data_IF_581731611287
#
_entry.id   IF_581731611287
#
_cell.length_a   1.000
_cell.length_b   1.000
_cell.length_c   1.000
_cell.angle_alpha   90.00
_cell.angle_beta   90.00
_cell.angle_gamma   90.00
#
_symmetry.space_group_name_H-M   'P 1'
#
loop_
_entity.id
_entity.type
_entity.pdbx_description
1 polymer ?
#
# COMPACT_ATOMS: atom_id res chain seq x y z
N UNK A 1 -7.77 -79.56 30.16
CA UNK A 1 -7.84 -79.71 28.88
C UNK A 1 -8.59 -78.65 28.05
N UNK A 2 -7.78 -77.33 27.34
CA UNK A 2 -8.32 -76.47 26.69
C UNK A 2 -8.62 -74.80 27.59
N UNK A 3 -7.44 -73.92 27.48
CA UNK A 3 -6.85 -72.82 26.98
C UNK A 3 -7.98 -71.83 26.95
N UNK A 4 -7.78 -70.55 26.92
CA UNK A 4 -8.72 -69.41 26.85
C UNK A 4 -7.27 -68.24 27.94
N UNK A 5 -6.55 -67.84 26.72
CA UNK A 5 -5.70 -66.10 26.69
C UNK A 5 -6.18 -65.49 27.56
N UNK A 6 -4.65 -65.02 27.61
CA UNK A 6 -4.11 -63.78 28.27
C UNK A 6 -4.47 -63.45 27.17
N UNK A 7 -5.02 -61.74 27.49
CA UNK A 7 -5.00 -60.50 26.78
C UNK A 7 -3.66 -59.63 27.40
N UNK A 8 -2.79 -59.84 26.54
CA UNK A 8 -1.47 -58.39 26.21
C UNK A 8 -2.27 -56.92 26.24
N UNK A 9 -2.56 -56.25 27.01
CA UNK A 9 -3.14 -54.74 26.94
C UNK A 9 -0.87 -54.24 26.44
N UNK A 10 -1.14 -54.47 25.25
CA UNK A 10 -0.12 -53.42 24.89
C UNK A 10 -0.82 -51.59 24.88
N UNK A 11 -0.29 -51.08 25.73
CA UNK A 11 0.11 -49.81 25.65
C UNK A 11 0.45 -48.93 24.74
N UNK A 12 0.05 -49.08 23.53
CA UNK A 12 0.73 -47.43 22.64
C UNK A 12 1.15 -46.66 23.58
N UNK A 13 2.28 -46.35 23.30
CA UNK A 13 2.89 -44.51 23.95
C UNK A 13 2.90 -43.81 22.37
N UNK A 14 1.75 -43.18 22.04
CA UNK A 14 1.62 -42.28 21.24
C UNK A 14 2.18 -41.03 21.68
N UNK A 15 3.50 -40.68 21.61
CA UNK A 15 3.80 -39.36 22.09
C UNK A 15 3.13 -38.20 21.34
N UNK A 16 2.79 -37.69 22.10
CA UNK A 16 2.36 -35.86 21.02
C UNK A 16 3.55 -35.52 20.59
N UNK A 17 3.58 -35.56 18.72
CA UNK A 17 4.22 -34.80 18.13
C UNK A 17 3.44 -33.73 18.27
N UNK A 18 4.70 -32.69 18.76
CA UNK A 18 4.02 -31.15 18.52
C UNK A 18 4.71 -30.95 17.38
N UNK A 19 3.06 -31.10 16.58
CA UNK A 19 3.47 -30.26 14.99
C UNK A 19 3.58 -28.91 15.21
N UNK A 20 4.79 -28.41 15.55
CA UNK A 20 4.87 -26.77 15.21
C UNK A 20 4.41 -26.64 14.31
N UNK A 21 3.59 -26.12 13.94
CA UNK A 21 2.76 -25.02 13.42
C UNK A 21 3.93 -23.89 12.94
N UNK A 22 5.03 -24.30 11.94
CA UNK A 22 5.63 -22.82 11.43
C UNK A 22 4.43 -21.59 10.94
N UNK A 23 4.65 -20.68 12.21
CA UNK A 23 3.97 -19.49 12.00
C UNK A 23 4.41 -19.13 10.42
N UNK A 24 3.28 -19.25 9.76
CA UNK A 24 4.04 -18.74 8.09
C UNK A 24 4.80 -17.34 8.42
N UNK A 25 5.79 -17.68 8.13
CA UNK A 25 6.36 -16.32 7.90
C UNK A 25 6.25 -15.01 7.56
N UNK A 26 5.74 -14.24 8.56
CA UNK A 26 4.09 -12.81 8.65
C UNK A 26 4.64 -12.45 7.35
N UNK A 27 4.23 -12.20 6.25
CA UNK A 27 4.26 -11.66 4.91
C UNK A 27 4.30 -10.26 5.63
N UNK A 28 5.52 -9.69 5.19
CA UNK A 28 5.80 -7.88 5.44
C UNK A 28 4.43 -7.68 5.24
N UNK A 29 3.52 -6.84 6.13
CA UNK A 29 2.11 -6.68 6.09
C UNK A 29 2.53 -5.18 5.17
N UNK A 30 2.03 -5.44 4.19
CA UNK A 30 1.49 -4.46 2.74
C UNK A 30 1.35 -3.22 3.13
N UNK A 31 2.04 -1.97 3.37
CA UNK A 31 1.91 -0.61 4.55
C UNK A 31 1.00 -0.05 3.04
N UNK A 32 -0.03 0.76 3.31
CA UNK A 32 -0.26 1.86 2.24
C UNK A 32 0.80 2.39 1.88
N UNK A 33 1.28 2.74 0.47
CA UNK A 33 2.32 3.68 0.26
C UNK A 33 2.06 5.20 0.72
N UNK A 34 1.10 6.14 1.03
CA UNK A 34 0.59 7.13 1.21
C UNK A 34 0.28 7.36 3.23
N UNK A 35 0.74 6.45 3.58
CA UNK A 35 0.46 6.59 5.44
C UNK A 35 0.29 8.16 5.88
N UNK A 36 -0.41 8.48 6.75
CA UNK A 36 -0.51 9.60 7.53
C UNK A 36 0.90 9.93 8.70
N UNK A 37 1.06 11.06 8.74
CA UNK A 37 2.29 11.74 9.80
C UNK A 37 2.20 10.42 10.91
N UNK A 38 0.49 10.59 11.38
CA UNK A 38 0.17 9.65 12.77
C UNK A 38 0.46 8.12 12.34
N UNK A 39 0.43 7.68 11.30
CA UNK A 39 0.05 6.44 11.46
C UNK A 39 1.89 6.28 10.95
N UNK A 40 2.56 6.84 10.47
CA UNK A 40 3.94 6.41 10.28
C UNK A 40 4.76 6.81 11.66
N UNK A 41 4.30 7.72 12.63
CA UNK A 41 5.01 7.78 13.84
C UNK A 41 4.70 6.66 15.05
N UNK A 42 3.27 5.98 14.91
CA UNK A 42 2.90 4.84 15.50
C UNK A 42 3.84 3.60 14.95
N UNK A 43 4.16 3.66 13.27
CA UNK A 43 4.67 2.88 12.89
C UNK A 43 6.43 2.54 13.54
N UNK A 44 6.28 3.61 13.26
CA UNK A 44 8.41 3.50 14.08
C UNK A 44 7.98 3.90 15.55
N UNK A 45 7.19 4.18 16.40
CA UNK A 45 7.33 3.81 17.54
C UNK A 45 6.99 2.18 18.38
N UNK A 46 6.52 1.51 17.53
CA UNK A 46 6.22 -0.12 17.66
C UNK A 46 7.58 -0.39 17.15
N UNK A 47 7.94 0.23 16.18
CA UNK A 47 9.57 -0.47 15.79
C UNK A 47 10.52 -0.32 16.68
N UNK A 48 10.73 0.77 16.99
CA UNK A 48 11.16 1.05 18.67
C UNK A 48 11.32 0.37 19.72
N UNK A 49 9.82 0.17 19.82
CA UNK A 49 9.57 -0.78 20.97
C UNK A 49 9.94 -2.14 20.79
N UNK A 50 10.15 -3.11 19.86
CA UNK A 50 10.60 -4.13 18.96
C UNK A 50 12.03 -4.22 19.82
N UNK A 51 12.68 -3.12 18.76
CA UNK A 51 14.28 -3.77 18.97
C UNK A 51 15.17 -2.52 19.83
N UNK A 52 14.46 -1.44 20.91
CA UNK A 52 14.91 -1.06 21.38
C UNK A 52 15.77 0.04 20.66
N UNK A 53 16.93 0.47 21.71
CA UNK A 53 18.56 1.12 21.01
C UNK A 53 18.85 0.91 19.52
N UNK A 54 19.18 -0.51 19.55
CA UNK A 54 19.25 -0.82 18.21
C UNK A 54 18.68 -0.41 17.18
N UNK A 55 17.72 -0.47 16.88
CA UNK A 55 16.99 0.74 15.33
C UNK A 55 17.41 1.24 15.01
N UNK A 56 17.60 2.42 16.16
CA UNK A 56 18.51 3.32 15.46
C UNK A 56 19.99 3.20 14.88
N UNK A 57 20.87 2.41 15.69
CA UNK A 57 22.35 2.25 15.85
C UNK A 57 22.62 1.89 14.20
N UNK A 58 21.72 0.60 13.40
CA UNK A 58 22.00 0.54 12.34
C UNK A 58 21.44 1.05 11.21
N UNK A 59 21.21 2.59 11.39
CA UNK A 59 20.40 3.35 10.58
C UNK A 59 21.94 4.25 9.95
N UNK A 60 21.39 4.60 8.64
CA UNK A 60 22.52 5.42 8.27
C UNK A 60 22.37 6.77 8.55
N UNK A 61 23.10 7.74 8.47
CA UNK A 61 23.26 9.03 9.52
C UNK A 61 21.77 9.67 9.05
N UNK A 62 21.74 10.04 7.91
CA UNK A 62 20.75 10.73 7.06
C UNK A 62 19.36 10.11 7.30
N UNK A 63 18.84 8.82 7.70
CA UNK A 63 17.95 8.33 7.53
C UNK A 63 17.35 8.59 9.34
N UNK A 64 18.50 8.21 10.06
CA UNK A 64 18.05 8.53 11.25
C UNK A 64 17.93 10.35 11.56
N UNK A 65 18.29 10.82 10.93
CA UNK A 65 18.25 12.12 11.19
C UNK A 65 16.67 12.66 10.81
N UNK A 66 16.37 12.22 9.75
CA UNK A 66 15.27 12.44 8.64
C UNK A 66 13.96 12.04 9.17
N UNK A 67 13.97 11.09 10.27
CA UNK A 67 13.16 10.39 10.81
C UNK A 67 13.28 11.08 12.49
N UNK A 68 14.02 11.91 12.82
CA UNK A 68 14.30 12.51 14.34
C UNK A 68 13.95 14.02 14.01
N UNK A 69 13.69 14.43 13.00
CA UNK A 69 13.07 15.71 12.62
C UNK A 69 11.67 15.62 12.18
N UNK A 70 11.14 14.51 11.36
CA UNK A 70 9.58 14.19 11.32
C UNK A 70 9.35 14.38 13.12
N UNK A 71 9.72 13.28 14.41
CA UNK A 71 9.57 13.33 15.50
C UNK A 71 9.28 14.64 16.11
N UNK A 72 10.49 15.24 16.07
CA UNK A 72 10.15 16.94 16.78
C UNK A 72 9.31 17.55 15.96
N UNK A 73 9.14 18.02 14.46
CA UNK A 73 7.98 18.41 13.93
C UNK A 73 6.52 18.01 14.15
N UNK A 74 6.51 16.98 14.62
CA UNK A 74 5.25 16.49 15.06
C UNK A 74 4.99 16.58 16.41
N UNK A 75 5.52 17.08 17.71
CA UNK A 75 5.78 17.00 18.51
C UNK A 75 5.10 18.83 18.97
N UNK A 76 6.02 19.23 17.45
CA UNK A 76 5.86 20.95 17.76
C UNK A 76 4.33 21.05 17.42
N UNK A 77 4.14 20.39 16.38
CA UNK A 77 2.53 20.64 16.03
C UNK A 77 1.67 20.28 17.00
N UNK A 78 1.78 19.32 17.43
CA UNK A 78 0.80 18.90 18.96
C UNK A 78 0.90 20.10 19.82
N UNK A 79 2.05 20.62 19.85
CA UNK A 79 2.17 22.01 20.96
C UNK A 79 1.44 23.10 20.49
N UNK A 80 1.23 23.40 19.68
CA UNK A 80 0.75 24.28 19.03
C UNK A 80 -1.00 24.18 18.67
N UNK A 81 -0.86 22.88 17.82
CA UNK A 81 -2.49 22.73 17.80
C UNK A 81 -3.09 22.71 19.50
N UNK A 82 -2.59 22.04 20.70
CA UNK A 82 -2.90 22.64 21.91
C UNK A 82 -3.46 23.64 22.39
N UNK A 83 -3.30 24.83 21.69
CA UNK A 83 -3.91 26.27 21.32
C UNK A 83 -4.84 26.74 20.60
N UNK A 84 -5.31 25.51 20.12
CA UNK A 84 -6.13 25.83 18.90
C UNK A 84 -7.22 24.89 18.90
N UNK A 85 -8.67 25.72 18.31
CA UNK A 85 -9.73 24.89 18.28
C UNK A 85 -10.11 23.96 17.14
N UNK A 86 -10.33 23.00 17.34
CA UNK A 86 -10.56 21.86 16.35
C UNK A 86 -10.25 22.32 14.77
N UNK A 87 -11.31 23.40 14.80
CA UNK A 87 -11.24 23.88 13.36
C UNK A 87 -10.06 24.69 12.59
N UNK A 88 -9.60 25.05 13.58
CA UNK A 88 -8.32 25.72 13.51
C UNK A 88 -7.13 25.02 13.72
N UNK A 89 -6.83 23.78 13.88
CA UNK A 89 -5.77 22.93 13.97
C UNK A 89 -4.63 22.96 12.77
N UNK A 90 -3.90 23.18 12.87
CA UNK A 90 -2.36 23.04 11.48
C UNK A 90 -2.43 21.34 11.40
N UNK A 91 -3.03 21.21 10.30
CA UNK A 91 -2.95 19.88 9.49
C UNK A 91 -1.86 20.04 8.40
N UNK A 92 -1.27 19.09 8.10
CA UNK A 92 -0.11 18.43 6.60
C UNK A 92 -0.73 18.19 5.79
N UNK A 93 -2.19 17.09 6.09
CA UNK A 93 -2.99 16.88 4.85
C UNK A 93 -4.08 17.67 4.65
N UNK A 94 -4.70 17.13 3.89
CA UNK A 94 -5.86 18.05 3.25
C UNK A 94 -6.38 17.12 2.29
N UNK A 95 -7.28 17.52 1.03
CA UNK A 95 -8.14 16.87 0.19
C UNK A 95 -7.35 17.60 -1.32
N UNK A 96 -6.72 19.09 -1.18
CA UNK A 96 -5.73 19.71 -2.16
C UNK A 96 -4.27 19.50 -2.34
N UNK A 97 -3.81 18.18 -1.08
CA UNK A 97 -2.52 18.36 -1.22
C UNK A 97 -2.29 16.77 -1.52
N UNK A 98 -3.05 15.93 -2.00
CA UNK A 98 -3.15 14.58 -2.01
C UNK A 98 -2.53 14.80 -3.96
N UNK A 99 -1.19 13.73 -3.90
CA UNK A 99 -0.51 13.65 -4.86
C UNK A 99 -0.78 11.74 -5.36
N UNK A 100 -0.91 11.67 -6.23
CA UNK A 100 -0.79 9.85 -6.50
C UNK A 100 0.82 9.69 -7.05
N UNK A 101 1.35 8.63 -7.16
CA UNK A 101 2.61 8.25 -7.39
C UNK A 101 2.07 7.47 -8.63
N UNK A 102 2.09 8.13 -10.12
CA UNK A 102 1.39 7.59 -11.20
C UNK A 102 3.09 6.57 -11.86
N UNK A 103 2.33 5.59 -12.23
CA UNK A 103 3.37 4.50 -13.05
C UNK A 103 4.16 4.86 -14.41
N UNK A 104 3.55 6.14 -14.82
CA UNK A 104 4.95 6.79 -15.43
C UNK A 104 5.70 7.48 -14.86
N UNK A 105 5.46 7.87 -13.28
CA UNK A 105 6.63 8.46 -12.82
C UNK A 105 6.74 7.99 -11.41
N UNK A 106 7.35 6.67 -11.56
CA UNK A 106 7.54 5.94 -10.20
C UNK A 106 8.06 6.63 -8.93
N UNK A 107 7.73 6.46 -7.52
CA UNK A 107 8.77 7.31 -6.94
C UNK A 107 9.54 6.12 -6.74
N UNK A 108 11.14 6.88 -6.63
CA UNK A 108 12.60 6.18 -5.91
C UNK A 108 13.03 6.55 -5.05
N UNK A 109 13.09 5.80 -4.18
CA UNK A 109 14.19 6.41 -2.66
C UNK A 109 14.58 4.81 -2.07
N UNK A 110 15.49 5.47 -0.94
CA UNK A 110 16.25 4.87 -0.54
C UNK A 110 17.48 5.54 0.25
N UNK A 111 18.67 5.11 0.66
CA UNK A 111 19.34 5.69 1.88
C UNK A 111 20.11 6.71 0.79
N UNK A 112 20.46 6.53 -0.17
CA UNK A 112 21.26 7.97 -1.18
C UNK A 112 20.05 9.08 -0.81
N UNK A 113 19.08 8.61 -1.52
CA UNK A 113 17.86 9.60 -2.26
C UNK A 113 17.15 10.08 -0.77
N UNK A 114 17.40 10.06 0.59
CA UNK A 114 17.02 10.10 1.71
C UNK A 114 18.30 11.39 2.14
N UNK A 115 19.25 10.43 2.16
CA UNK A 115 20.09 11.78 2.11
C UNK A 115 20.70 13.49 1.27
N UNK A 116 19.95 12.68 0.08
CA UNK A 116 20.57 14.11 -1.08
C UNK A 116 18.74 15.15 -0.36
N UNK A 117 17.94 14.56 -0.04
CA UNK A 117 16.38 14.94 0.28
C UNK A 117 16.37 15.61 1.44
N UNK A 118 17.57 15.40 2.44
CA UNK A 118 17.51 15.83 3.52
C UNK A 118 18.65 17.30 3.57
N UNK A 119 19.52 17.01 2.25
CA UNK A 119 20.47 18.09 2.24
C UNK A 119 19.92 18.92 1.33
N UNK A 120 18.91 18.83 0.58
CA UNK A 120 18.16 19.66 0.08
C UNK A 120 17.42 20.59 0.12
N UNK A 121 16.69 19.74 0.94
CA UNK A 121 15.64 20.24 2.29
C UNK A 121 15.82 21.17 3.48
N UNK A 122 17.39 21.18 4.11
CA UNK A 122 17.87 21.88 4.90
C UNK A 122 18.31 22.96 4.27
N UNK A 123 18.52 23.21 3.00
CA UNK A 123 18.88 24.11 2.13
C UNK A 123 18.27 25.23 1.92
N UNK A 124 16.79 24.69 1.88
CA UNK A 124 15.71 24.90 1.74
C UNK A 124 15.14 26.11 3.03
N UNK A 125 14.98 25.45 3.92
CA UNK A 125 14.35 25.99 5.10
C UNK A 125 15.23 26.80 5.84
N UNK A 126 13.81 28.10 6.15
CA UNK A 126 14.43 28.93 7.42
C UNK A 126 15.07 28.44 8.52
N UNK A 127 16.43 29.30 8.47
CA UNK A 127 17.15 29.12 9.64
C UNK A 127 16.26 29.05 11.17
N UNK A 128 15.43 29.40 11.37
CA UNK A 128 14.79 29.26 12.20
C UNK A 128 13.97 27.86 12.25
N UNK A 129 13.50 26.97 11.33
CA UNK A 129 12.47 25.87 11.44
C UNK A 129 13.77 25.18 11.47
N UNK A 130 15.00 25.30 10.56
CA UNK A 130 16.39 24.44 11.04
C UNK A 130 16.68 24.17 12.19
N UNK A 131 16.66 24.98 13.22
CA UNK A 131 16.86 25.37 14.56
C UNK A 131 15.94 24.60 15.21
N UNK A 132 14.82 24.83 15.58
CA UNK A 132 13.95 23.76 15.59
C UNK A 132 13.90 22.81 15.49
N UNK A 133 13.72 21.99 14.65
CA UNK A 133 13.37 20.70 13.79
C UNK A 133 14.93 20.28 13.89
N UNK A 134 16.31 20.44 13.71
CA UNK A 134 17.28 19.76 13.60
C UNK A 134 18.80 19.90 14.85
N UNK A 135 18.33 21.15 14.97
CA UNK A 135 19.21 21.55 16.00
C UNK A 135 18.76 21.73 17.09
N UNK A 136 18.99 23.00 18.22
CA UNK A 136 19.34 22.76 20.00
C UNK A 136 18.20 23.63 20.29
N UNK A 137 17.37 24.29 19.10
CA UNK A 137 16.29 24.98 20.06
C UNK A 137 14.75 24.23 20.24
N UNK A 138 14.58 24.48 21.49
CA UNK A 138 13.32 23.80 22.21
C UNK A 138 11.93 24.04 20.93
N UNK A 139 10.79 23.45 20.79
CA UNK A 139 9.75 23.51 20.31
C UNK A 139 8.79 24.91 21.21
N UNK A 140 7.94 25.35 20.45
CA UNK A 140 7.20 26.35 21.19
C UNK A 140 5.78 26.68 20.56
N UNK A 141 4.74 26.92 21.61
CA UNK A 141 3.48 27.02 21.16
C UNK A 141 3.25 27.95 19.63
N UNK A 142 4.18 28.54 19.33
CA UNK A 142 4.35 29.22 17.90
C UNK A 142 4.82 29.41 16.74
N UNK A 143 5.20 29.14 15.46
CA UNK A 143 5.99 28.93 14.77
C UNK A 143 6.31 30.89 14.13
N UNK A 144 7.51 30.40 13.12
CA UNK A 144 7.95 31.96 12.43
C UNK A 144 7.36 31.51 11.19
N UNK A 145 6.79 33.11 10.95
CA UNK A 145 6.64 33.44 9.57
C UNK A 145 4.86 33.19 9.34
N UNK A 146 4.75 32.94 8.55
CA UNK A 146 3.05 32.73 8.06
C UNK A 146 2.53 31.50 8.39
N UNK A 147 1.61 31.35 8.33
CA UNK A 147 1.26 29.75 8.22
C UNK A 147 1.08 29.11 6.89
N UNK A 148 0.68 29.28 6.15
CA UNK A 148 1.14 28.83 5.20
C UNK A 148 2.63 28.48 4.75
N UNK A 149 3.69 29.79 5.31
CA UNK A 149 5.20 29.23 5.08
C UNK A 149 5.45 28.21 6.03
N UNK A 150 4.91 28.02 6.83
CA UNK A 150 5.11 26.90 7.86
C UNK A 150 4.75 25.48 8.04
N UNK A 151 3.37 25.31 7.11
CA UNK A 151 2.50 24.19 6.10
C UNK A 151 3.62 24.00 5.39
N UNK A 152 4.05 24.78 4.29
CA UNK A 152 5.16 24.34 2.83
C UNK A 152 6.20 23.64 3.44
N UNK A 153 7.02 24.22 4.43
CA UNK A 153 8.24 23.95 5.03
C UNK A 153 7.78 22.41 5.85
N UNK A 154 6.68 22.43 6.89
CA UNK A 154 6.16 21.32 7.55
C UNK A 154 6.19 19.93 7.06
N UNK A 155 5.80 20.28 5.30
CA UNK A 155 5.66 19.37 4.60
C UNK A 155 6.89 18.58 4.22
N UNK A 156 7.97 19.40 4.08
CA UNK A 156 8.56 18.94 3.05
C UNK A 156 9.43 18.07 4.34
N UNK A 157 9.52 18.47 5.55
CA UNK A 157 10.51 17.62 6.82
C UNK A 157 9.47 16.56 6.82
N UNK A 158 7.59 16.53 6.80
CA UNK A 158 7.04 15.36 6.82
C UNK A 158 7.50 13.69 5.70
N UNK A 159 7.58 14.53 4.46
CA UNK A 159 7.36 13.72 3.72
C UNK A 159 8.68 12.89 3.64
N UNK A 160 9.86 13.81 3.85
CA UNK A 160 11.39 13.09 4.50
C UNK A 160 11.28 12.15 5.27
N UNK A 161 10.71 12.22 6.73
CA UNK A 161 10.36 11.35 7.35
C UNK A 161 9.43 10.02 6.74
N UNK A 162 8.58 10.15 6.37
CA UNK A 162 7.63 9.32 6.11
C UNK A 162 8.73 8.56 5.54
N UNK A 163 9.28 9.01 4.43
CA UNK A 163 9.98 7.94 3.28
C UNK A 163 11.28 7.31 4.40
N UNK A 164 11.64 7.63 5.30
CA UNK A 164 13.09 7.79 6.11
C UNK A 164 12.28 6.36 7.25
N UNK A 165 10.94 6.53 7.55
CA UNK A 165 10.69 5.56 8.73
C UNK A 165 10.08 4.50 8.01
N UNK A 166 9.38 4.78 6.51
CA UNK A 166 9.15 3.23 5.45
C UNK A 166 10.59 2.71 5.31
N UNK A 167 11.59 3.31 5.26
CA UNK A 167 12.70 2.53 4.58
C UNK A 167 13.51 1.83 6.19
N UNK A 168 13.35 2.36 7.15
CA UNK A 168 13.71 1.49 8.18
C UNK A 168 12.98 0.98 8.77
N UNK A 169 11.33 1.04 8.69
CA UNK A 169 10.20 0.03 9.57
C UNK A 169 10.07 -1.17 8.59
N UNK A 170 10.06 -0.91 7.26
CA UNK A 170 9.25 -2.02 6.03
C UNK A 170 10.22 -2.12 5.73
N UNK A 171 11.07 -1.36 4.77
CA UNK A 171 11.83 -2.03 3.60
C UNK A 171 13.46 -2.70 3.98
N UNK A 172 14.13 -2.14 4.89
CA UNK A 172 15.38 -2.48 4.98
C UNK A 172 15.22 -3.64 6.15
N UNK A 173 14.32 -4.02 6.99
CA UNK A 173 14.40 -5.44 7.27
C UNK A 173 13.65 -6.63 6.81
N UNK A 174 13.04 -5.94 5.53
CA UNK A 174 12.38 -7.55 4.30
C UNK A 174 12.66 -6.94 3.10
N UNK A 175 14.23 -6.69 2.77
CA UNK A 175 14.85 -6.27 1.92
C UNK A 175 14.71 -7.64 0.60
N UNK A 176 15.10 -8.76 1.41
CA UNK A 176 14.66 -10.00 0.42
C UNK A 176 13.54 -9.95 -0.33
N UNK A 177 12.57 -10.23 0.52
CA UNK A 177 11.04 -9.76 0.39
C UNK A 177 11.01 -8.58 -0.91
N UNK A 178 11.51 -7.69 -0.58
CA UNK A 178 10.98 -6.57 -1.86
C UNK A 178 11.81 -6.92 -2.73
N UNK A 179 12.82 -7.44 -3.14
CA UNK A 179 13.57 -7.73 -4.15
C UNK A 179 12.86 -8.87 -4.95
N UNK A 180 12.10 -9.58 -4.34
CA UNK A 180 11.32 -10.82 -4.82
C UNK A 180 10.26 -9.77 -5.30
N UNK A 181 9.47 -8.95 -4.65
CA UNK A 181 8.59 -8.72 -4.63
C UNK A 181 8.68 -7.75 -6.61
N UNK A 182 9.74 -7.61 -6.68
CA UNK A 182 10.25 -7.01 -8.32
C UNK A 182 9.63 -7.89 -9.37
N UNK A 183 9.07 -9.40 -9.57
CA UNK A 183 8.43 -9.64 -10.32
C UNK A 183 7.29 -9.32 -10.13
N UNK A 184 6.57 -8.66 -9.71
CA UNK A 184 5.33 -7.83 -9.43
C UNK A 184 5.05 -6.68 -10.16
N UNK A 185 6.11 -6.18 -10.98
CA UNK A 185 6.23 -4.99 -11.94
C UNK A 185 5.69 -4.86 -13.06
N UNK A 186 4.71 -4.67 -12.80
CA UNK A 186 4.02 -4.56 -14.65
C UNK A 186 4.32 -3.64 -15.28
N UNK A 187 5.11 -2.56 -15.42
CA UNK A 187 4.90 -1.61 -16.32
C UNK A 187 5.71 -2.10 -17.72
N UNK A 188 6.29 -3.26 -17.21
CA UNK A 188 6.60 -3.62 -18.90
C UNK A 188 5.29 -4.02 -19.49
N UNK A 189 4.53 -4.83 -19.04
CA UNK A 189 3.02 -4.98 -19.78
C UNK A 189 2.23 -3.46 -20.12
N UNK A 190 2.20 -2.56 -18.80
CA UNK A 190 1.74 -1.49 -19.52
C UNK A 190 2.08 -1.05 -20.78
N UNK A 191 3.40 -0.31 -20.79
CA UNK A 191 4.06 0.11 -21.93
C UNK A 191 4.07 -0.22 -23.14
N UNK A 192 4.03 -1.88 -22.91
CA UNK A 192 3.54 -2.70 -24.22
C UNK A 192 2.27 -2.67 -24.92
N UNK A 193 1.09 -2.63 -23.89
CA UNK A 193 -0.14 -2.54 -24.57
C UNK A 193 -0.71 -1.18 -24.94
N UNK A 194 0.17 0.11 -24.53
CA UNK A 194 -0.26 1.19 -25.43
C UNK A 194 0.08 1.12 -26.63
N UNK A 195 1.40 0.53 -26.86
CA UNK A 195 2.04 0.38 -28.03
C UNK A 195 1.01 0.10 -29.60
N UNK A 196 0.37 1.05 -30.22
CA UNK A 196 -0.03 0.59 -30.93
C UNK A 196 0.66 -0.47 -32.27
N UNK A 197 0.01 -1.28 -32.65
CA UNK A 197 0.61 -2.65 -33.79
C UNK A 197 1.90 -3.18 -33.47
N UNK A 198 2.05 -3.33 -31.55
CA UNK A 198 3.01 -3.43 -31.05
C UNK A 198 4.08 -5.32 -31.28
N UNK A 199 3.00 -5.77 -32.06
CA UNK A 199 3.62 -6.77 -33.23
C UNK A 199 4.38 -6.94 -34.27
N UNK A 200 3.43 -5.89 -35.11
CA UNK A 200 3.89 -5.59 -36.04
C UNK A 200 5.80 -4.83 -35.86
N UNK A 201 5.79 -3.97 -35.24
CA UNK A 201 6.99 -3.22 -34.42
C UNK A 201 8.35 -4.56 -33.97
N UNK A 202 7.67 -5.62 -33.31
CA UNK A 202 8.69 -6.58 -32.72
C UNK A 202 8.78 -7.59 -33.64
N UNK A 203 8.20 -7.79 -35.12
CA UNK A 203 8.50 -8.42 -36.35
C UNK A 203 9.91 -7.74 -37.27
N UNK A 204 9.48 -6.50 -36.90
CA UNK A 204 11.14 -5.64 -37.35
C UNK A 204 11.63 -4.81 -36.44
N UNK A 205 11.74 -5.74 -35.75
CA UNK A 205 12.63 -5.35 -34.27
C UNK A 205 13.88 -4.45 -35.04
N UNK A 206 14.97 -5.14 -35.48
CA UNK A 206 16.37 -4.88 -35.89
C UNK A 206 16.47 -3.36 -36.75
N UNK A 207 15.23 -3.31 -37.15
CA UNK A 207 15.15 -1.66 -38.25
C UNK A 207 14.50 -0.38 -37.42
N UNK A 208 14.32 -0.55 -36.39
CA UNK A 208 13.42 0.08 -35.30
C UNK A 208 15.18 0.99 -34.96
N UNK A 209 14.43 2.27 -34.82
CA UNK A 209 15.64 3.49 -33.93
C UNK A 209 15.88 2.79 -32.62
N UNK A 210 17.50 2.67 -32.36
CA UNK A 210 18.35 2.13 -31.01
C UNK A 210 17.53 2.60 -30.03
N UNK A 211 16.46 3.94 -29.95
CA UNK A 211 16.21 3.90 -28.76
C UNK A 211 14.71 3.54 -28.57
N UNK A 212 14.08 3.04 -29.41
CA UNK A 212 12.90 2.32 -29.67
C UNK A 212 13.47 0.75 -29.05
N UNK A 213 14.77 0.80 -29.47
CA UNK A 213 14.86 -0.98 -29.25
C UNK A 213 15.30 -1.32 -28.29
N UNK A 214 15.69 -0.18 -27.53
CA UNK A 214 16.11 -0.29 -26.16
C UNK A 214 14.35 -0.01 -25.01
N UNK A 215 13.94 1.07 -25.30
CA UNK A 215 12.81 0.67 -24.53
C UNK A 215 11.62 -0.51 -24.68
N UNK A 216 11.67 -0.92 -26.00
CA UNK A 216 11.24 -2.42 -25.88
C UNK A 216 11.84 -3.58 -25.47
N UNK A 217 13.36 -3.44 -25.88
CA UNK A 217 13.75 -4.52 -24.76
C UNK A 217 13.72 -4.31 -23.50
N UNK A 218 13.69 -2.91 -22.75
CA UNK A 218 13.47 -2.94 -20.85
C UNK A 218 12.12 -3.67 -20.82
N UNK A 219 10.82 -2.88 -21.43
CA UNK A 219 9.39 -3.71 -21.36
C UNK A 219 9.29 -5.23 -21.45
N UNK A 220 10.16 -5.59 -22.72
CA UNK A 220 10.01 -7.05 -22.66
C UNK A 220 10.96 -8.22 -21.67
N UNK A 221 12.25 -7.35 -21.41
CA UNK A 221 12.71 -8.04 -19.90
C UNK A 221 11.56 -7.99 -18.66
N UNK A 222 10.55 -6.89 -18.56
CA UNK A 222 9.86 -6.60 -17.67
C UNK A 222 9.14 -7.98 -17.51
N UNK A 223 8.17 -8.04 -19.02
CA UNK A 223 7.39 -9.13 -18.73
C UNK A 223 7.20 -10.30 -18.66
N UNK A 224 8.92 -10.34 -18.86
CA UNK A 224 9.66 -11.98 -18.79
C UNK A 224 9.86 -12.27 -17.00
N UNK A 225 10.28 -10.83 -15.98
CA UNK A 225 10.10 -11.25 -14.99
C UNK A 225 9.06 -11.18 -14.19
N UNK A 226 7.59 -11.28 -14.45
CA UNK A 226 6.59 -11.40 -14.49
C UNK A 226 6.43 -12.92 -14.25
N UNK A 227 6.97 -13.66 -14.84
CA UNK A 227 7.30 -14.97 -14.95
C UNK A 227 8.00 -15.74 -13.42
N UNK A 228 8.61 -14.93 -12.90
CA UNK A 228 9.34 -15.48 -11.90
C UNK A 228 11.01 -15.82 -12.56
N UNK A 229 11.43 -15.14 -13.46
CA UNK A 229 12.71 -15.46 -13.94
C UNK A 229 13.44 -14.03 -13.49
N UNK A 230 15.02 -14.37 -13.36
CA UNK A 230 16.17 -13.48 -12.89
C UNK A 230 15.97 -12.12 -13.87
N UNK A 231 16.68 -11.66 -13.30
CA UNK A 231 17.30 -10.38 -14.44
C UNK A 231 18.09 -10.82 -15.70
N UNK A 232 19.19 -11.74 -15.01
CA UNK A 232 20.06 -12.13 -16.26
C UNK A 232 19.53 -13.09 -16.66
N UNK A 233 18.39 -13.85 -16.69
CA UNK A 233 18.08 -15.31 -17.95
C UNK A 233 16.97 -14.26 -18.35
N UNK A 234 16.11 -13.16 -18.00
CA UNK A 234 15.75 -12.91 -18.93
C UNK A 234 16.05 -11.84 -19.98
N UNK A 235 17.06 -11.62 -19.53
CA UNK A 235 18.30 -10.55 -20.52
C UNK A 235 18.83 -11.53 -21.51
N UNK A 236 19.46 -12.79 -21.35
CA UNK A 236 20.26 -13.90 -22.06
C UNK A 236 19.06 -14.31 -23.31
N UNK A 237 17.77 -14.49 -22.09
CA UNK A 237 16.50 -14.99 -23.52
C UNK A 237 15.98 -14.14 -24.28
N UNK A 238 16.21 -13.28 -24.39
CA UNK A 238 15.70 -11.41 -25.55
C UNK A 238 17.21 -11.73 -26.39
N UNK A 239 18.33 -11.91 -25.80
CA UNK A 239 19.59 -11.48 -26.68
C UNK A 239 19.69 -12.85 -27.70
N UNK A 240 19.22 -13.93 -27.29
CA UNK A 240 18.95 -15.34 -28.17
C UNK A 240 17.74 -14.95 -29.32
N UNK A 241 16.72 -14.48 -28.59
CA UNK A 241 15.33 -14.26 -29.31
C UNK A 241 15.73 -13.30 -30.25
N UNK A 242 16.43 -12.12 -29.94
CA UNK A 242 16.67 -11.02 -30.88
C UNK A 242 17.64 -11.75 -32.27
N UNK A 243 19.00 -12.58 -31.99
CA UNK A 243 19.62 -12.96 -32.92
C UNK A 243 19.13 -13.79 -33.59
N UNK A 244 18.07 -14.75 -33.23
CA UNK A 244 17.36 -15.36 -34.27
C UNK A 244 16.05 -14.56 -34.83
N UNK A 245 15.73 -13.27 -34.83
CA UNK A 245 14.99 -12.99 -35.66
C UNK A 245 13.26 -13.09 -35.13
N UNK A 246 13.14 -13.33 -33.29
CA UNK A 246 12.22 -14.04 -32.70
C UNK A 246 11.60 -13.23 -31.55
N UNK A 247 11.85 -11.82 -31.44
CA UNK A 247 11.41 -11.04 -30.65
C UNK A 247 9.88 -10.90 -30.28
N UNK A 248 9.27 -11.05 -30.88
CA UNK A 248 7.31 -11.13 -31.07
C UNK A 248 7.43 -12.48 -30.58
N UNK A 249 8.26 -13.75 -30.68
CA UNK A 249 7.91 -14.67 -29.77
C UNK A 249 8.49 -14.48 -28.57
N UNK A 250 9.57 -14.16 -28.40
CA UNK A 250 9.82 -14.08 -26.60
C UNK A 250 8.51 -12.85 -26.33
N UNK A 251 7.87 -11.94 -26.70
CA UNK A 251 6.76 -11.55 -26.46
C UNK A 251 5.70 -12.44 -25.92
N UNK A 252 5.37 -13.53 -26.97
CA UNK A 252 3.94 -14.21 -26.59
C UNK A 252 4.06 -15.12 -25.73
N UNK A 253 5.43 -15.41 -25.46
CA UNK A 253 6.24 -16.87 -24.40
C UNK A 253 6.21 -16.10 -23.09
N UNK A 254 6.04 -14.63 -22.83
CA UNK A 254 5.71 -14.29 -21.50
C UNK A 254 4.49 -13.66 -21.38
N UNK A 255 3.63 -13.34 -22.14
CA UNK A 255 2.56 -12.30 -22.29
C UNK A 255 1.32 -12.64 -21.19
N UNK A 256 1.44 -13.44 -21.09
CA UNK A 256 0.03 -14.43 -20.49
C UNK A 256 0.35 -14.48 -18.86
N UNK A 257 1.26 -14.27 -18.20
CA UNK A 257 2.03 -14.17 -17.35
C UNK A 257 1.84 -12.54 -16.68
N UNK A 258 2.37 -11.90 -17.75
CA UNK A 258 2.27 -10.08 -17.47
C UNK A 258 1.13 -9.84 -17.12
N UNK A 259 -0.15 -9.95 -18.30
CA UNK A 259 -1.36 -10.09 -18.18
C UNK A 259 -2.43 -10.62 -17.00
N UNK A 260 -1.46 -11.57 -16.13
CA UNK A 260 -2.26 -12.48 -14.66
C UNK A 260 -1.57 -11.32 -13.45
N UNK A 261 -0.26 -10.94 -13.96
CA UNK A 261 0.25 -10.43 -12.93
C UNK A 261 -0.30 -9.01 -12.87
N UNK A 262 -0.36 -8.48 -13.62
CA UNK A 262 -1.86 -7.19 -14.15
C UNK A 262 -2.87 -7.19 -13.51
N UNK A 263 -3.44 -8.23 -13.28
CA UNK A 263 -4.85 -8.88 -13.24
C UNK A 263 -5.12 -8.54 -11.60
N UNK A 264 -3.96 -9.19 -11.12
CA UNK A 264 -3.94 -9.20 -9.65
C UNK A 264 -3.74 -8.05 -8.88
N UNK A 265 -3.88 -6.58 -9.48
CA UNK A 265 -4.13 -5.97 -8.58
C UNK A 265 -5.56 -4.93 -8.97
N UNK A 266 -6.28 -5.80 -9.84
CA UNK A 266 -7.77 -5.50 -10.02
C UNK A 266 -8.91 -6.07 -9.72
N UNK A 267 -9.04 -7.50 -9.50
CA UNK A 267 -9.56 -8.89 -9.93
C UNK A 267 -9.38 -9.46 -8.89
N UNK A 268 -11.29 -9.49 -8.55
CA UNK A 268 -11.57 -9.92 -6.55
C UNK A 268 -11.57 -11.24 -7.49
N UNK A 269 -10.68 -12.17 -6.10
CA UNK A 269 -10.27 -13.54 -6.27
C UNK A 269 -10.82 -14.47 -6.05
N UNK A 270 -11.75 -13.72 -4.65
CA UNK A 270 -12.89 -15.11 -3.49
C UNK A 270 -13.54 -13.93 -3.21
N UNK A 271 -14.95 -13.59 -3.91
CA UNK A 271 -15.72 -13.14 -4.23
C UNK A 271 -16.70 -13.34 -2.70
N UNK A 272 -17.23 -12.05 -1.61
CA UNK A 272 -18.19 -12.49 -0.25
C UNK A 272 -19.24 -13.13 -1.14
N UNK A 273 -19.90 -13.75 -0.31
CA UNK A 273 -21.31 -14.17 -0.58
C UNK A 273 -22.88 -13.92 -0.26
N UNK A 274 -22.14 -12.68 0.87
CA UNK A 274 -23.07 -12.15 1.59
C UNK A 274 -23.58 -11.08 0.80
N UNK A 275 -23.43 -10.80 -0.27
CA UNK A 275 -23.90 -9.62 -1.16
C UNK A 275 -25.39 -10.04 -1.71
N UNK A 276 -26.18 -8.41 -1.83
CA UNK A 276 -27.03 -9.00 -2.87
C UNK A 276 -27.07 -7.78 -3.90
N UNK A 277 -27.03 -8.46 -5.06
CA UNK A 277 -26.98 -7.48 -6.36
C UNK A 277 -27.61 -8.55 -7.58
N UNK A 278 -28.76 -8.48 -7.93
CA UNK A 278 -29.15 -8.96 -8.70
C UNK A 278 -29.86 -7.94 -10.10
N UNK A 279 -30.61 -8.67 -11.33
CA UNK A 279 -31.26 -7.94 -11.85
C UNK A 279 -32.46 -7.47 -11.81
N UNK A 280 -33.03 -7.70 -10.74
CA UNK A 280 -34.70 -7.02 -10.04
C UNK A 280 -33.84 -5.11 -9.26
N UNK A 281 -32.59 -5.77 -8.58
CA UNK A 281 -32.11 -4.77 -7.86
C UNK A 281 -30.64 -4.35 -8.57
N UNK A 282 -31.07 -3.56 -10.18
CA UNK A 282 -29.92 -3.64 -10.69
C UNK A 282 -28.62 -2.53 -10.62
N UNK A 283 -29.64 -1.32 -9.75
CA UNK A 283 -29.18 -0.29 -9.73
C UNK A 283 -28.07 0.12 -8.06
N UNK A 284 -28.45 -0.70 -7.45
CA UNK A 284 -28.64 -1.58 -5.85
C UNK A 284 -27.65 -2.73 -5.59
N UNK A 285 -26.51 -2.51 -4.77
CA UNK A 285 -25.83 -3.31 -4.49
C UNK A 285 -26.03 -3.09 -2.48
N UNK A 286 -26.70 -4.39 -1.70
CA UNK A 286 -26.62 -4.49 -0.38
C UNK A 286 -25.77 -5.40 0.08
N UNK A 287 -25.15 -5.30 0.93
CA UNK A 287 -24.22 -5.88 2.11
C UNK A 287 -24.74 -5.67 3.32
N UNK A 288 -24.57 -6.41 4.30
CA UNK A 288 -24.74 -6.36 6.08
C UNK A 288 -23.57 -5.97 6.41
N UNK A 289 -23.46 -5.21 7.53
CA UNK A 289 -22.83 -4.71 7.95
C UNK A 289 -23.07 -4.77 9.86
N UNK A 290 -22.14 -5.20 10.23
CA UNK A 290 -22.55 -5.17 12.33
C UNK A 290 -22.68 -3.85 12.90
N UNK A 291 -23.89 -4.07 13.30
CA UNK A 291 -24.24 -2.15 14.08
C UNK A 291 -23.70 -1.94 15.01
N UNK A 292 -22.65 -0.81 15.02
CA UNK A 292 -21.44 -0.03 16.12
C UNK A 292 -22.11 -0.16 17.49
N UNK A 293 -23.50 -0.34 16.95
CA UNK A 293 -24.40 0.50 18.99
C UNK A 293 -24.60 1.86 18.71
N UNK A 294 -23.24 2.75 18.38
CA UNK A 294 -23.36 3.90 18.43
C UNK A 294 -23.79 4.40 17.34
N UNK A 295 -25.13 5.37 17.17
CA UNK A 295 -25.60 5.66 16.24
C UNK A 295 -24.45 6.88 15.64
N UNK A 296 -23.84 7.78 15.94
CA UNK A 296 -22.97 9.06 15.31
C UNK A 296 -21.95 7.90 14.58
N UNK A 297 -21.43 6.76 14.99
CA UNK A 297 -20.24 6.10 14.49
C UNK A 297 -21.33 4.92 13.27
N UNK A 298 -22.47 4.58 12.98
CA UNK A 298 -22.97 4.04 12.50
C UNK A 298 -23.68 5.91 11.20
N UNK A 299 -23.92 5.90 11.20
CA UNK A 299 -24.44 6.98 10.63
C UNK A 299 -23.39 7.70 9.34
N UNK A 300 -22.46 7.63 10.62
CA UNK A 300 -21.05 8.58 10.05
C UNK A 300 -20.75 7.46 8.37
N UNK A 301 -20.70 5.97 9.07
CA UNK A 301 -20.19 5.08 8.32
C UNK A 301 -21.24 5.12 7.12
N UNK A 302 -22.17 4.50 7.23
CA UNK A 302 -23.21 5.29 5.99
C UNK A 302 -23.13 6.04 5.50
N UNK A 303 -22.97 7.08 5.78
CA UNK A 303 -22.60 8.85 5.15
C UNK A 303 -21.44 8.62 4.30
N UNK A 304 -20.30 8.34 4.82
CA UNK A 304 -19.01 7.71 4.01
C UNK A 304 -18.62 7.24 2.89
N UNK A 305 -18.98 5.83 3.90
CA UNK A 305 -19.10 4.53 2.53
C UNK A 305 -20.24 4.59 1.50
N UNK A 306 -21.45 4.72 1.63
CA UNK A 306 -22.34 4.71 0.68
C UNK A 306 -22.54 6.37 -0.34
N UNK A 307 -21.76 7.23 0.49
CA UNK A 307 -21.27 8.43 -0.57
C UNK A 307 -20.27 8.47 -1.74
N UNK A 308 -19.16 7.20 -1.42
CA UNK A 308 -18.08 7.30 -1.76
C UNK A 308 -18.72 6.16 -2.91
N UNK A 309 -19.15 4.86 -2.46
CA UNK A 309 -19.58 3.68 -3.90
C UNK A 309 -20.64 4.19 -4.20
N UNK A 310 -20.85 5.12 -5.08
CA UNK A 310 -21.93 5.42 -6.13
C UNK A 310 -21.20 5.56 -7.59
N UNK A 311 -22.07 4.99 -8.44
CA UNK A 311 -21.54 5.28 -9.81
C UNK A 311 -22.81 5.66 -10.89
N UNK A 312 -23.35 6.48 -11.37
CA UNK A 312 -24.31 6.81 -12.29
C UNK A 312 -25.54 6.89 -11.19
N UNK A 313 -26.04 5.79 -11.35
CA UNK A 313 -27.49 5.45 -10.93
C UNK A 313 -27.26 4.09 -9.84
N UNK A 314 -26.18 3.57 -10.05
CA UNK A 314 -25.74 2.44 -9.27
C UNK A 314 -25.34 3.03 -7.87
N UNK A 315 -26.01 2.53 -6.75
CA UNK A 315 -24.61 2.58 -5.36
C UNK A 315 -25.07 1.37 -4.73
N UNK A 316 -24.03 1.55 -3.91
CA UNK A 316 -23.73 0.46 -2.79
C UNK A 316 -24.94 1.27 -1.66
N UNK A 317 -25.58 0.16 -0.59
CA UNK A 317 -26.43 0.10 0.52
C UNK A 317 -25.91 -0.86 1.68
N UNK A 318 -25.46 0.21 2.86
CA UNK A 318 -25.28 -1.08 4.01
C UNK A 318 -26.40 -1.09 4.77
N UNK A 319 -26.78 -2.36 5.43
CA UNK A 319 -27.84 -2.61 6.05
C UNK A 319 -27.23 -2.99 7.41
N UNK A 320 -27.47 -2.29 8.72
CA UNK A 320 -26.83 -2.24 10.06
C UNK A 320 -27.95 -3.60 10.39
N UNK A 321 -27.05 -4.56 11.04
CA UNK A 321 -27.49 -5.77 11.68
C UNK A 321 -27.00 -6.01 12.86
N UNK A 322 -27.68 -6.80 14.00
CA UNK A 322 -26.71 -7.35 15.10
C UNK A 322 -25.89 -8.37 14.65
N UNK A 323 -25.60 -8.84 13.58
CA UNK A 323 -24.59 -9.72 12.80
C UNK A 323 -24.46 -11.01 13.37
N UNK A 324 -23.60 -11.76 13.04
CA UNK A 324 -22.74 -12.88 13.35
C UNK A 324 -21.59 -13.18 12.96
N UNK A 325 -21.38 -14.64 12.91
CA UNK A 325 -19.86 -14.63 12.34
C UNK A 325 -20.21 -14.51 10.70
N UNK A 326 -18.87 -14.27 10.35
CA UNK A 326 -18.43 -13.64 9.21
C UNK A 326 -19.14 -11.65 8.90
N UNK A 327 -19.96 -11.66 9.39
CA UNK A 327 -20.90 -10.33 9.34
C UNK A 327 -19.83 -8.82 9.49
N UNK A 328 -19.69 -8.32 8.65
CA UNK A 328 -17.94 -7.12 8.52
C UNK A 328 -18.63 -6.11 9.54
N UNK A 329 -17.76 -6.27 10.27
CA UNK A 329 -17.75 -4.70 11.41
C UNK A 329 -15.99 -3.75 11.25
N UNK A 330 -16.67 -1.93 11.83
CA UNK A 330 -15.91 -1.54 12.56
C UNK A 330 -15.34 -2.35 14.11
N UNK A 331 -13.75 -1.47 14.16
CA UNK A 331 -12.85 -1.67 15.87
C UNK A 331 -12.07 -0.70 16.09
N UNK A 332 -12.40 -0.11 16.73
CA UNK A 332 -11.43 0.63 17.27
C UNK A 332 -10.50 0.09 18.20
N UNK A 333 -8.96 0.36 17.92
CA UNK A 333 -8.02 -0.13 18.56
C UNK A 333 -6.97 1.19 19.14
N UNK A 334 -6.01 1.52 20.18
CA UNK A 334 -5.50 2.53 20.24
C UNK A 334 -4.30 2.49 19.49
N UNK A 335 -3.29 3.14 18.59
CA UNK A 335 -2.14 3.10 18.30
C UNK A 335 -1.38 1.78 16.85
N UNK A 336 -2.96 1.64 15.94
CA UNK A 336 -2.81 0.32 15.47
C UNK A 336 -2.82 1.30 14.41
N UNK A 337 -2.01 0.67 12.96
CA UNK A 337 -2.21 1.48 11.73
C UNK A 337 -3.39 0.65 10.98
N UNK A 338 -4.61 1.46 10.16
CA UNK A 338 -5.52 1.07 10.22
C UNK A 338 -5.31 -0.44 9.14
N UNK A 339 -5.95 -1.24 8.76
CA UNK A 339 -6.10 -2.47 8.03
C UNK A 339 -7.40 -3.20 7.90
N UNK A 340 -7.58 -4.17 7.30
CA UNK A 340 -8.74 -5.31 7.04
C UNK A 340 -8.17 -6.67 7.51
N UNK A 341 -8.32 -6.84 8.87
CA UNK A 341 -8.15 -8.52 9.43
C UNK A 341 -9.45 -9.36 9.17
N UNK A 342 -8.77 -10.52 8.65
CA UNK A 342 -9.65 -11.96 8.60
C UNK A 342 -10.67 -11.54 7.52
N UNK A 343 -10.64 -10.55 6.63
CA UNK A 343 -11.55 -10.07 5.19
C UNK A 343 -12.67 -9.59 5.93
N UNK A 344 -13.06 -9.04 6.92
CA UNK A 344 -14.24 -8.93 7.51
C UNK A 344 -14.26 -7.69 8.69
N UNK A 345 -13.20 -7.05 9.76
CA UNK A 345 -12.97 -6.39 9.92
C UNK A 345 -12.01 -5.10 9.89
N UNK A 346 -12.51 -3.89 9.67
CA UNK A 346 -11.86 -2.97 9.58
C UNK A 346 -11.85 -2.57 10.96
N UNK A 347 -9.87 -2.54 11.24
CA UNK A 347 -9.47 -2.19 12.97
C UNK A 347 -9.09 -0.41 11.74
N UNK A 348 -9.31 0.15 12.72
CA UNK A 348 -8.93 1.96 13.04
C UNK A 348 -8.59 2.84 14.79
N UNK A 349 -7.65 3.61 14.38
CA UNK A 349 -6.95 4.04 15.32
C UNK A 349 -7.81 4.49 16.31
N UNK A 350 -7.67 4.03 17.75
CA UNK A 350 -9.01 4.47 18.77
C UNK A 350 -8.64 6.11 18.70
N UNK A 351 -7.05 6.49 18.80
CA UNK A 351 -7.08 8.16 19.26
C UNK A 351 -7.15 9.10 18.13
N UNK A 352 -7.59 8.53 16.66
CA UNK A 352 -7.50 9.85 15.54
C UNK A 352 -9.34 9.74 15.35
N UNK A 353 -9.46 11.00 15.34
CA UNK A 353 -10.71 11.49 14.87
C UNK A 353 -11.31 11.01 14.08
N UNK A 354 -12.32 10.24 14.07
CA UNK A 354 -13.66 9.73 12.51
C UNK A 354 -13.68 10.48 11.60
N UNK A 355 -14.42 11.56 12.16
CA UNK A 355 -14.69 13.06 10.51
C UNK A 355 -13.17 13.33 10.47
N UNK A 356 -12.04 12.81 10.67
CA UNK A 356 -10.89 13.83 10.19
C UNK A 356 -10.52 12.78 8.69
N UNK A 357 -10.82 13.79 7.62
CA UNK A 357 -10.77 13.41 6.00
C UNK A 357 -9.71 12.32 6.06
N UNK A 358 -8.59 12.51 6.50
CA UNK A 358 -7.89 10.88 5.84
C UNK A 358 -8.07 9.61 6.55
N UNK A 359 -9.06 9.73 7.77
CA UNK A 359 -9.68 8.27 8.54
C UNK A 359 -10.98 8.35 8.05
N UNK A 360 -11.68 9.02 7.37
CA UNK A 360 -12.73 8.97 6.30
C UNK A 360 -12.39 8.49 5.23
N UNK A 361 -11.14 8.83 4.61
CA UNK A 361 -10.55 8.09 3.02
C UNK A 361 -9.84 6.74 3.43
N UNK A 362 -9.58 6.50 4.64
CA UNK A 362 -9.25 4.96 5.04
C UNK A 362 -10.22 4.58 5.07
N UNK A 363 -10.91 4.63 6.13
CA UNK A 363 -12.29 3.91 6.24
C UNK A 363 -13.05 3.32 4.67
N UNK A 364 -13.02 4.43 3.93
CA UNK A 364 -13.48 3.82 2.60
C UNK A 364 -12.73 2.90 1.74
N UNK A 365 -11.43 3.07 1.87
CA UNK A 365 -10.27 2.25 0.88
C UNK A 365 -10.44 0.86 1.89
N UNK A 366 -10.27 0.99 3.43
CA UNK A 366 -10.81 -0.66 4.09
C UNK A 366 -11.84 -1.57 3.89
N UNK A 367 -13.09 -0.74 3.51
CA UNK A 367 -14.56 -0.93 2.89
C UNK A 367 -13.72 -1.72 1.25
N UNK A 368 -13.31 -1.14 0.63
CA UNK A 368 -12.64 -1.86 -0.63
C UNK A 368 -12.32 -3.40 -0.43
N UNK A 369 -11.47 -3.48 0.71
CA UNK A 369 -11.04 -4.47 0.55
C UNK A 369 -11.92 -5.60 1.52
N UNK A 370 -13.18 -4.78 2.36
CA UNK A 370 -14.12 -5.74 2.76
C UNK A 370 -15.44 -6.10 1.59
N UNK A 371 -15.21 -5.20 0.38
CA UNK A 371 -15.61 -6.04 -0.97
C UNK A 371 -14.60 -6.69 -1.52
N UNK A 372 -13.63 -7.15 -0.93
CA UNK A 372 -12.40 -7.96 -1.49
C UNK A 372 -11.88 -7.55 -2.65
N UNK A 373 -11.69 -6.03 -2.90
CA UNK A 373 -10.93 -5.19 -4.34
C UNK A 373 -9.49 -5.75 -3.69
N UNK A 374 -8.72 -5.81 -4.38
CA UNK A 374 -7.27 -5.58 -3.73
C UNK A 374 -6.52 -4.42 -4.58
N UNK A 375 -5.51 -4.08 -3.67
CA UNK A 375 -4.77 -2.98 -3.53
C UNK A 375 -4.31 -2.79 -5.02
N UNK A 376 -3.91 -1.78 -5.98
CA UNK A 376 -3.32 -1.48 -7.08
C UNK A 376 -1.92 -0.65 -7.11
N UNK A 377 -1.18 -0.86 -5.83
CA UNK A 377 -0.20 0.00 -6.20
C UNK A 377 1.01 -1.30 -6.07
N UNK A 378 2.58 -0.71 -6.75
CA UNK A 378 3.59 -1.94 -6.57
C UNK A 378 4.86 -1.20 -5.64
N UNK A 379 5.17 -1.72 -5.19
CA UNK A 379 6.78 -1.48 -4.26
C UNK A 379 7.66 -2.45 -4.58
N UNK A 380 8.52 -2.70 -4.85
CA UNK A 380 9.59 -3.57 -4.65
C UNK A 380 11.35 -2.32 -4.54
N UNK A 381 12.11 -3.89 -4.29
CA UNK A 381 13.73 -3.16 -4.22
C UNK A 381 14.13 -3.35 -5.60
N UNK A 382 14.70 -2.42 -6.22
CA UNK A 382 16.10 -2.83 -7.62
C UNK A 382 17.27 -2.70 -7.18
N UNK A 383 18.02 -3.93 -7.47
CA UNK A 383 19.18 -4.24 -7.17
C UNK A 383 19.78 -3.03 -8.23
N UNK A 384 19.67 -3.09 -9.25
CA UNK A 384 20.31 -1.97 -10.47
C UNK A 384 20.20 -0.66 -9.55
N UNK A 385 19.78 0.20 -9.36
CA UNK A 385 19.51 1.37 -8.80
C UNK A 385 19.90 1.17 -7.30
N UNK A 386 20.19 0.50 -6.40
CA UNK A 386 20.53 0.10 -5.34
C UNK A 386 19.02 0.94 -4.62
N UNK A 387 17.46 0.73 -5.06
CA UNK A 387 16.89 1.71 -4.76
C UNK A 387 15.02 0.67 -4.63
N UNK A 388 14.31 1.58 -4.02
CA UNK A 388 12.88 1.19 -3.85
C UNK A 388 12.38 1.90 -4.57
N UNK A 389 11.82 1.26 -5.64
CA UNK A 389 10.55 2.06 -6.54
C UNK A 389 9.23 1.61 -6.23
N UNK A 390 8.30 2.65 -6.11
CA UNK A 390 7.19 2.24 -6.05
C UNK A 390 6.26 3.22 -6.78
N UNK A 391 4.54 3.01 -7.30
CA UNK A 391 4.00 3.32 -8.19
C UNK A 391 2.39 2.86 -7.71
N UNK A 392 1.41 3.85 -8.22
CA UNK A 392 -0.23 3.44 -8.38
C UNK A 392 -0.54 3.38 -9.79
N UNK A 393 -0.81 2.10 -9.63
CA UNK A 393 -1.52 1.47 -11.51
C UNK A 393 -2.50 2.53 -12.03
N UNK A 394 -3.20 3.14 -11.13
CA UNK A 394 -4.62 4.42 -11.63
C UNK A 394 -4.15 5.20 -10.34
N UNK A 395 -3.83 6.90 -10.53
CA UNK A 395 -3.80 7.40 -9.04
C UNK A 395 -5.69 8.27 -9.55
N UNK A 396 -6.47 7.50 -10.04
CA UNK A 396 -7.66 8.24 -9.82
C UNK A 396 -8.71 7.25 -9.20
N UNK A 397 -8.06 6.08 -8.98
CA UNK A 397 -8.50 4.87 -8.17
C UNK A 397 -8.50 4.33 -6.79
N UNK A 398 -9.72 4.90 -5.92
CA UNK A 398 -9.57 4.59 -4.45
C UNK A 398 -8.76 3.30 -3.82
N UNK A 399 -8.65 1.93 -4.75
CA UNK A 399 -8.05 1.33 -4.04
C UNK A 399 -6.20 1.16 -4.60
N UNK A 400 -6.16 2.37 -5.39
CA UNK A 400 -4.84 2.55 -5.87
C UNK A 400 -4.05 3.68 -5.05
N UNK A 401 -4.83 4.93 -4.71
CA UNK A 401 -4.46 6.18 -4.20
C UNK A 401 -5.23 6.54 -3.53
N UNK A 402 -4.54 7.59 -2.40
CA UNK A 402 -5.41 8.12 -1.58
C UNK A 402 -5.77 9.65 -2.31
N UNK A 403 -5.35 9.87 -2.99
CA UNK A 403 -5.85 10.71 -4.86
C UNK A 403 -7.28 10.23 -5.12
N UNK A 404 -7.58 9.00 -5.48
CA UNK A 404 -8.46 8.31 -6.30
C UNK A 404 -9.96 8.34 -5.39
N UNK A 405 -10.67 7.72 -5.74
CA UNK A 405 -12.03 7.77 -5.26
C UNK A 405 -12.86 6.49 -6.08
N UNK A 406 -14.23 6.11 -6.05
CA UNK A 406 -15.12 5.58 -6.79
C UNK A 406 -14.83 5.92 -8.05
N UNK A 407 -14.58 4.82 -9.16
CA UNK A 407 -14.76 4.82 -10.84
C UNK A 407 -15.21 3.48 -11.35
N UNK A 408 -14.96 3.54 -12.67
CA UNK A 408 -16.14 3.16 -13.69
C UNK A 408 -15.58 1.44 -13.83
N UNK A 409 -13.79 1.64 -13.28
CA UNK A 409 -13.00 -0.08 -13.37
C UNK A 409 -14.11 -0.62 -11.34
N UNK A 410 -13.91 -0.12 -10.56
CA UNK A 410 -14.53 -0.86 -9.40
C UNK A 410 -15.43 -0.99 -9.46
N UNK A 411 -16.50 -0.37 -10.22
CA UNK A 411 -17.79 -0.57 -10.48
C UNK A 411 -17.89 -1.82 -11.59
N UNK A 412 -17.65 -2.02 -12.65
CA UNK A 412 -17.26 -3.11 -13.91
C UNK A 412 -16.75 -4.24 -12.95
N UNK A 413 -15.93 -4.02 -11.96
CA UNK A 413 -15.04 -5.58 -11.11
C UNK A 413 -16.24 -5.90 -10.41
N UNK A 414 -16.84 -5.02 -9.13
CA UNK A 414 -18.40 -5.14 -8.64
C UNK A 414 -19.15 -5.81 -9.44
N UNK A 415 -19.88 -5.16 -10.52
CA UNK A 415 -20.57 -6.31 -11.32
C UNK A 415 -19.97 -7.47 -11.77
N UNK A 416 -18.93 -7.16 -12.27
CA UNK A 416 -18.20 -8.72 -13.04
C UNK A 416 -18.15 -9.66 -11.67
N UNK A 417 -17.90 -9.38 -10.07
CA UNK A 417 -18.24 -10.19 -9.30
C UNK A 417 -19.56 -10.59 -8.43
N UNK A 418 -20.10 -10.03 -8.31
CA UNK A 418 -21.24 -10.19 -7.63
C UNK A 418 -22.90 -9.91 -8.22
N UNK A 419 -22.88 -9.47 -9.70
CA UNK A 419 -24.12 -9.07 -10.08
C UNK A 419 -24.64 -10.55 -10.93
N UNK A 420 -25.79 -10.88 -10.41
CA UNK A 420 -26.33 -11.99 -10.71
C UNK A 420 -27.62 -12.22 -11.59
#
# INVERSE_FOLDING_TARGET
MRFLQALLMSMLLIGPTAVFAFEENPTPHFLPLDLTTEEYHQLWQHHLASLGTKALDDLEPATREGINGGEKLSLWLKKINQTRSPERQIRLTSPGTRSGIPIDSPSIYGPKQISESLAKMKSTLPAELTQVVYGTTDITATFPGTEEEFIKHARQVDRLYQTATRWATSIKPWLSWYRSAQARDVRGYYYLNKIADVDSKLQNFAQLPLEEQNALKRNLVGICRNARHTQSECEQSFVGSRSNNQVLGFKNRYWANAINAWNTFFKISNPRQDVDWTAVNAQRLSIEFRDPSNNRIRDFLKDNIEDEFKFGDWRLEMSFTNGGSGTAYLEFQPNVTPHVTGGNVIVMDANAPIEEYEVAWTIRHEYGHILRLPDCYVEFYDDTIESVVNYQLDTTDLMCSRAGNMNERIYLELKHAYFR
#
